data_IF_680686337085
#
_entry.id   IF_680686337085
#
_cell.length_a   1.000
_cell.length_b   1.000
_cell.length_c   1.000
_cell.angle_alpha   90.00
_cell.angle_beta   90.00
_cell.angle_gamma   90.00
#
_symmetry.space_group_name_H-M   'P 1'
#
loop_
_entity.id
_entity.type
_entity.pdbx_description
1 polymer ?
#
# COMPACT_ATOMS: atom_id res chain seq x y z
N UNK A 1 14.52 10.22 6.88
CA UNK A 1 15.22 9.22 6.51
C UNK A 1 16.65 9.02 7.14
N UNK A 2 17.37 8.17 7.74
CA UNK A 2 18.83 8.21 8.58
C UNK A 2 19.70 7.95 7.62
N UNK A 3 21.08 8.29 8.09
CA UNK A 3 22.29 8.45 6.94
C UNK A 3 22.15 6.62 7.01
N UNK A 4 22.91 5.76 6.21
CA UNK A 4 22.56 4.81 5.50
C UNK A 4 21.55 4.27 5.53
N UNK A 5 20.55 4.66 5.33
CA UNK A 5 19.29 4.01 4.84
C UNK A 5 19.03 4.11 3.60
N UNK A 6 18.40 2.55 2.91
CA UNK A 6 18.28 2.48 1.69
C UNK A 6 16.99 3.30 0.71
N UNK A 7 16.97 4.00 0.23
CA UNK A 7 16.31 4.92 -0.89
C UNK A 7 15.93 3.66 -2.31
N UNK A 8 14.75 3.13 -2.60
CA UNK A 8 14.66 2.61 -3.90
C UNK A 8 13.54 3.26 -5.01
N UNK A 9 13.70 3.78 -6.06
CA UNK A 9 13.52 4.02 -6.93
C UNK A 9 12.69 3.20 -8.00
N UNK A 10 11.68 3.52 -8.80
CA UNK A 10 11.03 2.49 -9.65
C UNK A 10 11.11 0.92 -9.36
N UNK A 11 10.74 0.93 -8.33
CA UNK A 11 10.42 -0.44 -7.66
C UNK A 11 11.70 -1.45 -7.88
N UNK A 12 12.29 -0.26 -7.21
CA UNK A 12 14.05 -1.20 -6.83
C UNK A 12 14.95 -1.02 -8.20
N UNK A 13 14.16 -0.90 -9.20
CA UNK A 13 15.28 -0.28 -10.34
C UNK A 13 16.40 0.23 -10.65
N UNK A 14 16.45 1.66 -9.59
CA UNK A 14 17.73 2.19 -8.97
C UNK A 14 17.66 2.15 -7.35
N UNK A 15 18.83 2.18 -6.60
CA UNK A 15 19.17 1.84 -5.21
C UNK A 15 19.80 2.55 -5.15
N UNK A 16 19.51 4.03 -4.07
CA UNK A 16 20.44 4.74 -3.09
C UNK A 16 20.35 4.76 -2.02
N UNK A 17 21.66 4.87 -1.47
CA UNK A 17 21.98 4.69 0.09
C UNK A 17 22.31 6.18 0.18
N UNK A 18 22.01 6.27 1.55
CA UNK A 18 22.12 7.91 2.28
C UNK A 18 23.06 8.36 2.78
N UNK A 19 23.91 9.15 2.39
CA UNK A 19 25.49 9.29 3.42
C UNK A 19 25.31 10.81 3.74
N UNK A 20 24.44 11.38 3.26
CA UNK A 20 24.65 12.68 3.84
C UNK A 20 22.99 13.51 4.12
N UNK A 21 22.82 14.08 5.61
CA UNK A 21 21.48 14.66 5.46
C UNK A 21 21.36 16.37 6.01
N UNK A 22 20.83 16.95 4.92
CA UNK A 22 20.70 18.15 5.28
C UNK A 22 19.20 18.48 5.76
N UNK A 23 19.29 19.23 7.03
CA UNK A 23 17.63 18.91 7.71
C UNK A 23 17.02 20.58 7.67
N UNK A 24 18.01 21.28 7.76
CA UNK A 24 17.95 22.65 7.59
C UNK A 24 16.89 23.09 6.01
N UNK A 25 17.91 22.40 5.37
CA UNK A 25 17.46 22.21 3.59
C UNK A 25 16.40 20.75 3.40
N UNK A 26 16.01 20.32 3.91
CA UNK A 26 15.25 19.31 3.91
C UNK A 26 15.66 18.42 2.62
N UNK A 27 17.40 18.46 2.74
CA UNK A 27 17.69 17.55 1.73
C UNK A 27 18.68 15.93 2.30
N UNK A 28 18.59 14.96 1.71
CA UNK A 28 19.49 14.41 1.60
C UNK A 28 20.34 13.98 0.50
N UNK A 29 21.70 13.60 0.58
CA UNK A 29 22.81 13.62 -0.08
C UNK A 29 22.82 11.72 -0.27
N UNK A 30 22.86 10.98 -1.47
CA UNK A 30 22.64 9.54 -2.00
C UNK A 30 23.96 9.31 -2.53
N UNK A 31 24.68 7.92 -2.18
CA UNK A 31 25.24 7.42 -3.13
C UNK A 31 24.53 6.40 -3.77
N UNK A 32 24.64 6.50 -5.70
CA UNK A 32 23.82 5.24 -5.97
C UNK A 32 24.50 4.16 -5.95
N UNK A 33 24.09 3.01 -6.31
CA UNK A 33 24.54 1.43 -5.60
C UNK A 33 24.35 0.97 -7.09
N UNK A 34 23.60 1.30 -7.86
CA UNK A 34 23.48 0.44 -8.98
C UNK A 34 22.97 1.32 -10.48
N UNK A 35 23.33 0.65 -10.90
CA UNK A 35 22.89 1.42 -12.74
C UNK A 35 21.45 1.19 -13.05
N UNK A 36 20.80 1.60 -13.87
CA UNK A 36 19.62 2.01 -14.10
C UNK A 36 19.22 2.90 -14.63
N UNK A 37 17.76 3.14 -15.54
CA UNK A 37 17.07 4.45 -16.10
C UNK A 37 16.05 4.68 -15.19
N UNK A 38 16.07 5.85 -14.76
CA UNK A 38 14.94 6.57 -13.79
C UNK A 38 14.32 7.55 -14.72
N UNK A 39 12.71 7.27 -14.92
CA UNK A 39 12.19 8.15 -15.63
C UNK A 39 11.30 8.84 -14.77
N UNK A 40 10.45 9.75 -15.45
CA UNK A 40 9.59 10.83 -14.63
C UNK A 40 8.33 10.21 -13.82
N UNK A 41 8.34 11.12 -12.56
CA UNK A 41 7.24 10.72 -12.22
C UNK A 41 7.28 8.72 -11.55
N UNK A 42 8.13 8.29 -10.96
CA UNK A 42 8.29 7.20 -10.49
C UNK A 42 8.43 6.70 -9.15
N UNK A 43 7.83 6.06 -8.79
CA UNK A 43 7.52 5.18 -7.07
C UNK A 43 8.99 5.50 -6.72
N UNK A 44 9.27 5.93 -5.16
CA UNK A 44 10.01 6.14 -3.85
C UNK A 44 9.20 5.31 -2.51
N UNK A 45 10.76 3.89 -2.87
CA UNK A 45 10.15 3.24 -1.68
C UNK A 45 11.14 3.42 -0.32
N UNK A 46 10.42 3.31 0.47
CA UNK A 46 11.79 3.36 1.84
C UNK A 46 11.51 2.04 2.62
N UNK A 47 12.51 1.23 2.47
CA UNK A 47 12.05 -0.09 3.06
C UNK A 47 12.33 0.02 4.66
N UNK A 48 11.44 -0.39 5.39
CA UNK A 48 11.69 -0.25 6.92
C UNK A 48 11.23 0.88 7.36
N UNK A 49 11.01 2.03 6.77
CA UNK A 49 11.04 3.27 7.22
C UNK A 49 9.19 3.89 7.11
N UNK A 50 9.08 3.99 8.81
CA UNK A 50 7.34 4.20 8.60
C UNK A 50 7.45 6.11 8.58
N UNK A 51 6.46 6.04 7.40
CA UNK A 51 6.11 7.91 6.91
C UNK A 51 4.65 8.17 7.65
N UNK A 52 4.55 9.16 7.87
CA UNK A 52 3.84 9.96 8.32
C UNK A 52 2.96 10.99 7.18
N UNK A 53 2.35 10.09 6.21
CA UNK A 53 1.79 10.19 5.22
C UNK A 53 -0.24 9.92 5.63
N UNK A 54 -1.20 11.11 5.43
CA UNK A 54 -2.74 10.89 5.15
C UNK A 54 -2.67 9.67 4.71
N UNK A 55 -4.15 8.97 5.12
CA UNK A 55 -4.43 8.06 4.23
C UNK A 55 -5.16 7.88 3.34
N UNK A 56 -5.63 9.34 2.94
CA UNK A 56 -6.23 9.43 1.53
C UNK A 56 -5.94 11.06 1.62
N UNK A 57 -4.97 11.27 0.03
CA UNK A 57 -4.66 12.11 -0.43
C UNK A 57 -5.72 13.09 -1.35
N UNK A 58 -6.05 14.43 -2.03
CA UNK A 58 -7.12 14.74 -2.44
C UNK A 58 -7.67 14.47 -3.51
N UNK A 59 -6.44 13.76 -4.27
CA UNK A 59 -6.71 12.60 -5.54
C UNK A 59 -7.35 11.50 -5.08
N UNK A 60 -7.24 11.01 -4.30
CA UNK A 60 -7.91 9.40 -3.72
C UNK A 60 -9.08 9.67 -3.77
N UNK A 61 -9.32 10.62 -2.45
CA UNK A 61 -10.98 11.65 -2.35
C UNK A 61 -11.83 11.55 -3.58
N UNK A 62 -11.21 12.21 -4.77
CA UNK A 62 -11.68 12.60 -5.89
C UNK A 62 -12.00 11.23 -6.45
N UNK A 63 -11.31 10.53 -6.47
CA UNK A 63 -11.70 9.15 -7.21
C UNK A 63 -12.44 8.33 -6.11
N UNK A 64 -12.39 8.13 -5.36
CA UNK A 64 -13.19 7.64 -4.41
C UNK A 64 -14.73 8.45 -4.55
N UNK A 65 -14.58 10.00 -4.34
CA UNK A 65 -15.96 10.31 -4.90
C UNK A 65 -16.90 9.92 -6.11
N UNK A 66 -15.71 9.65 -7.12
CA UNK A 66 -16.50 9.24 -8.67
C UNK A 66 -16.78 7.51 -8.54
N UNK A 67 -16.14 7.02 -7.42
CA UNK A 67 -16.61 5.68 -7.36
C UNK A 67 -18.07 5.47 -6.98
N UNK A 68 -18.14 6.24 -5.79
CA UNK A 68 -19.64 6.26 -5.22
C UNK A 68 -20.69 7.07 -6.24
N UNK A 69 -20.33 7.91 -7.07
CA UNK A 69 -20.97 8.24 -7.92
C UNK A 69 -21.87 7.32 -9.51
N UNK A 70 -20.56 6.11 -9.30
CA UNK A 70 -20.45 5.46 -10.24
C UNK A 70 -21.31 3.81 -9.55
N UNK A 71 -21.89 4.10 -8.69
CA UNK A 71 -21.98 2.79 -7.39
C UNK A 71 -21.11 1.40 -7.66
N UNK A 72 -19.70 1.83 -7.64
CA UNK A 72 -18.78 0.67 -7.93
C UNK A 72 -19.24 -0.24 -5.89
N UNK A 73 -18.86 -1.75 -6.02
CA UNK A 73 -18.91 -2.40 -5.65
C UNK A 73 -18.05 -2.72 -4.61
N UNK A 74 -16.43 -1.95 -4.72
CA UNK A 74 -15.33 -2.18 -4.16
C UNK A 74 -14.03 -1.13 -4.29
N UNK A 75 -13.49 -0.75 -3.44
CA UNK A 75 -12.47 0.41 -3.45
C UNK A 75 -11.48 -0.50 -3.25
N UNK A 76 -10.41 -0.74 -3.57
CA UNK A 76 -8.84 -1.08 -2.76
C UNK A 76 -7.89 -0.17 -2.66
N UNK A 77 -7.53 0.24 -1.68
CA UNK A 77 -7.09 1.39 -1.19
C UNK A 77 -5.67 0.47 -1.13
N UNK A 78 -4.40 1.38 -1.37
CA UNK A 78 -3.26 0.96 -1.43
C UNK A 78 -2.40 1.65 -0.15
N UNK A 79 -1.47 0.90 -0.03
CA UNK A 79 -0.45 1.68 1.08
C UNK A 79 -1.10 1.85 2.17
N UNK A 80 -1.90 1.03 2.72
CA UNK A 80 -2.66 0.49 4.35
C UNK A 80 -1.43 0.32 5.10
N UNK A 81 -1.34 1.18 6.05
CA UNK A 81 -0.41 0.75 7.27
C UNK A 81 -1.13 0.62 8.64
N UNK A 82 -2.40 0.56 8.82
CA UNK A 82 -3.13 0.88 9.77
C UNK A 82 -4.33 0.73 10.21
N UNK A 83 -5.21 0.54 10.95
CA UNK A 83 -6.44 0.11 11.19
C UNK A 83 -7.08 1.54 10.77
N UNK A 84 -6.76 3.02 11.31
CA UNK A 84 -7.00 3.70 11.33
C UNK A 84 -7.31 4.67 9.86
N UNK A 85 -5.95 4.11 9.25
CA UNK A 85 -6.62 4.68 7.53
C UNK A 85 -7.86 4.06 7.13
N UNK A 86 -7.67 2.69 7.35
CA UNK A 86 -9.51 1.85 6.76
C UNK A 86 -10.80 2.78 7.26
N UNK A 87 -9.94 3.09 8.63
CA UNK A 87 -12.00 3.55 9.56
C UNK A 87 -11.96 5.02 8.88
N UNK A 88 -10.82 6.23 8.37
CA UNK A 88 -10.66 6.70 7.96
C UNK A 88 -11.27 7.18 6.47
N UNK A 89 -11.03 5.80 5.54
CA UNK A 89 -11.69 5.67 4.08
C UNK A 89 -13.29 5.27 4.50
N UNK A 90 -13.60 4.78 5.53
CA UNK A 90 -14.78 3.64 5.42
C UNK A 90 -15.89 5.13 6.21
N UNK A 91 -15.42 5.67 7.07
CA UNK A 91 -16.39 7.08 7.19
C UNK A 91 -16.67 7.97 6.16
N UNK A 92 -15.34 8.29 5.23
CA UNK A 92 -15.65 9.12 4.46
C UNK A 92 -16.27 8.80 3.27
N UNK A 93 -16.38 7.37 2.52
CA UNK A 93 -17.21 6.70 1.78
C UNK A 93 -18.91 6.34 2.89
N UNK A 94 -18.82 6.50 4.10
CA UNK A 94 -20.57 6.54 4.08
C UNK A 94 -20.89 7.94 4.55
N UNK A 95 -19.98 8.96 4.27
CA UNK A 95 -20.52 10.45 3.69
C UNK A 95 -21.01 10.77 2.81
N UNK A 96 -20.11 9.96 1.46
CA UNK A 96 -20.55 10.36 0.31
C UNK A 96 -21.77 9.66 0.06
N UNK A 97 -22.01 8.11 0.41
CA UNK A 97 -23.03 7.29 -0.07
C UNK A 97 -24.36 8.00 0.45
N UNK A 98 -24.41 8.37 1.74
CA UNK A 98 -25.11 9.16 2.57
C UNK A 98 -25.80 10.30 1.65
N UNK A 99 -24.19 10.90 1.39
CA UNK A 99 -25.26 12.21 0.05
C UNK A 99 -25.72 11.85 -1.45
N UNK A 100 -24.90 10.91 -1.86
CA UNK A 100 -25.40 10.68 -3.53
C UNK A 100 -26.49 9.85 -3.36
N UNK A 101 -26.67 8.34 -2.58
CA UNK A 101 -27.69 7.34 -2.89
C UNK A 101 -28.65 7.30 -1.58
N UNK A 102 -28.42 7.78 -0.58
CA UNK A 102 -29.45 8.00 0.70
C UNK A 102 -28.63 6.94 1.71
N UNK A 103 -29.25 7.17 3.19
CA UNK A 103 -28.78 6.24 4.06
C UNK A 103 -28.73 4.31 3.83
N UNK A 104 -29.42 4.52 3.30
CA UNK A 104 -29.89 2.46 3.44
C UNK A 104 -29.43 2.30 1.86
N UNK A 105 -28.60 2.77 1.17
CA UNK A 105 -28.12 2.04 0.08
C UNK A 105 -26.31 1.20 0.47
N UNK A 106 -26.07 0.52 0.05
CA UNK A 106 -25.36 -0.30 0.16
C UNK A 106 -23.73 0.05 0.39
N UNK A 107 -22.76 -0.02 0.90
CA UNK A 107 -21.83 0.69 0.82
C UNK A 107 -20.46 -0.20 0.10
N UNK A 108 -19.93 0.25 -0.66
CA UNK A 108 -18.36 -0.50 -1.28
C UNK A 108 -17.68 -1.02 -0.44
N UNK A 109 -17.65 -2.33 -0.46
CA UNK A 109 -16.47 -2.90 0.73
C UNK A 109 -14.82 -2.47 0.35
N UNK A 110 -14.27 -2.75 1.39
CA UNK A 110 -12.75 -2.08 1.43
C UNK A 110 -12.03 -3.04 1.13
N UNK A 111 -11.39 -3.24 0.17
CA UNK A 111 -9.60 -4.22 -0.05
C UNK A 111 -8.78 -3.09 0.77
N UNK A 112 -8.12 -3.73 1.79
CA UNK A 112 -7.00 -3.41 2.13
C UNK A 112 -5.58 -3.84 1.78
N UNK A 113 -5.02 -3.00 0.84
CA UNK A 113 -3.62 -3.92 -0.01
C UNK A 113 -2.04 -3.73 1.21
N UNK A 114 -1.76 -5.01 1.59
CA UNK A 114 -0.87 -5.01 2.21
C UNK A 114 0.64 -4.76 1.18
N UNK A 115 0.81 -3.51 1.16
CA UNK A 115 2.37 -3.66 0.25
C UNK A 115 3.15 -2.98 1.56
N UNK A 116 3.63 -3.00 2.44
CA UNK A 116 4.82 -2.39 3.10
C UNK A 116 4.70 -3.00 4.85
N UNK A 117 5.89 -3.11 5.04
CA UNK A 117 6.35 -3.43 6.33
C UNK A 117 5.69 -2.94 7.39
N UNK A 118 5.13 -1.88 7.67
CA UNK A 118 4.46 -1.53 8.94
C UNK A 118 2.82 -1.98 8.27
N UNK A 119 2.45 -2.38 7.37
CA UNK A 119 0.86 -3.27 7.27
C UNK A 119 1.34 -5.04 7.67
N UNK A 120 2.48 -5.02 7.84
CA UNK A 120 3.29 -6.47 8.45
C UNK A 120 3.01 -6.60 9.68
N UNK A 121 3.34 -5.54 10.08
CA UNK A 121 3.34 -5.30 11.92
C UNK A 121 2.08 -5.36 12.59
N UNK A 122 1.32 -4.53 11.31
CA UNK A 122 -0.03 -3.75 12.38
C UNK A 122 -1.52 -4.93 11.81
N UNK A 123 -1.15 -6.10 11.22
CA UNK A 123 -1.80 -7.10 10.19
C UNK A 123 -3.06 -7.31 10.74
N UNK A 124 -3.04 -7.54 12.15
CA UNK A 124 -4.18 -8.05 12.63
C UNK A 124 -5.35 -7.13 13.00
N UNK A 125 -4.84 -5.80 13.33
CA UNK A 125 -5.93 -4.68 13.12
C UNK A 125 -6.52 -4.39 11.94
N UNK A 126 -5.56 -4.50 10.95
CA UNK A 126 -5.92 -4.37 9.44
C UNK A 126 -7.02 -5.44 8.89
N UNK A 127 -6.63 -6.79 9.14
CA UNK A 127 -7.67 -7.65 8.76
C UNK A 127 -8.88 -7.40 9.48
N UNK A 128 -8.67 -7.08 10.96
CA UNK A 128 -10.23 -6.72 11.67
C UNK A 128 -10.95 -5.48 10.99
N UNK A 129 -10.86 -4.98 10.57
CA UNK A 129 -10.98 -3.54 10.03
C UNK A 129 -11.67 -3.65 8.47
N UNK A 130 -10.60 -4.69 7.78
CA UNK A 130 -11.23 -4.50 6.25
C UNK A 130 -11.83 -5.66 5.79
N UNK A 131 -12.92 -5.57 4.78
CA UNK A 131 -13.80 -6.32 4.17
C UNK A 131 -12.97 -7.23 3.74
N UNK A 132 -11.88 -7.17 2.91
CA UNK A 132 -11.24 -7.95 2.24
C UNK A 132 -9.41 -7.71 1.95
N UNK A 133 -9.01 -8.78 1.82
CA UNK A 133 -7.25 -8.51 1.80
C UNK A 133 -6.77 -8.51 0.76
N UNK A 134 -5.69 -7.29 -0.50
CA UNK A 134 -4.98 -7.89 -1.28
C UNK A 134 -3.53 -8.17 -0.46
N UNK A 135 -2.91 -9.18 -1.01
CA UNK A 135 -1.69 -9.43 -1.21
C UNK A 135 -0.96 -8.72 -1.97
N UNK A 136 -0.61 -7.43 -2.32
CA UNK A 136 0.05 -6.84 -3.32
C UNK A 136 1.37 -7.59 -3.74
N UNK A 137 1.75 -8.42 -4.08
CA UNK A 137 3.09 -8.72 -4.19
C UNK A 137 4.38 -7.85 -4.94
N UNK A 138 4.36 -7.36 -6.08
CA UNK A 138 5.17 -6.54 -6.04
C UNK A 138 5.56 -5.40 -5.75
N UNK A 139 5.10 -4.84 -5.06
CA UNK A 139 5.49 -3.25 -3.95
C UNK A 139 5.89 -3.95 -2.68
N UNK A 140 4.87 -5.14 -1.76
CA UNK A 140 5.61 -5.93 -0.87
C UNK A 140 6.90 -6.69 -0.97
N UNK A 141 7.40 -6.92 -2.51
CA UNK A 141 8.56 -7.48 -2.45
C UNK A 141 9.60 -6.53 -2.75
N UNK A 142 9.71 -4.99 -3.19
CA UNK A 142 10.53 -4.21 -2.80
C UNK A 142 10.39 -3.67 -1.00
N UNK A 143 9.85 -3.78 -0.39
CA UNK A 143 9.80 -3.43 1.05
C UNK A 143 10.58 -4.58 1.97
N UNK A 144 10.10 -6.24 1.71
CA UNK A 144 10.94 -6.61 2.57
C UNK A 144 11.87 -8.37 1.49
N UNK A 145 12.97 -8.66 2.22
CA UNK A 145 13.41 -9.54 1.33
C UNK A 145 12.62 -10.78 0.54
N UNK A 146 13.18 -10.73 -0.81
CA UNK A 146 12.38 -11.67 -1.19
C UNK A 146 12.43 -12.80 -1.30
N UNK A 147 12.69 -13.39 -0.81
CA UNK A 147 12.92 -15.05 -0.03
C UNK A 147 11.87 -15.07 1.38
N UNK A 148 11.24 -13.99 1.95
CA UNK A 148 10.61 -13.88 2.48
C UNK A 148 9.27 -13.96 2.52
N UNK A 149 8.88 -13.31 0.96
CA UNK A 149 7.72 -13.32 0.41
C UNK A 149 6.56 -13.91 0.53
N UNK A 150 7.23 -15.40 -0.05
CA UNK A 150 5.83 -16.36 -0.17
C UNK A 150 5.80 -16.82 1.48
N UNK A 151 6.74 -16.75 2.12
CA UNK A 151 6.20 -16.98 3.57
C UNK A 151 5.30 -15.99 3.95
N UNK A 152 5.57 -14.99 3.96
CA UNK A 152 4.46 -13.59 4.13
C UNK A 152 3.43 -14.19 3.73
N UNK A 153 3.11 -14.24 2.69
CA UNK A 153 1.84 -14.65 1.34
C UNK A 153 1.04 -15.86 1.83
N UNK A 154 1.89 -17.05 2.09
CA UNK A 154 0.90 -17.72 3.28
C UNK A 154 0.48 -17.93 4.51
N UNK A 155 1.28 -16.74 4.92
CA UNK A 155 0.55 -16.51 6.40
C UNK A 155 -0.87 -15.35 6.51
N UNK A 156 -0.76 -14.26 5.33
CA UNK A 156 -1.97 -13.46 5.21
C UNK A 156 -2.43 -14.33 5.16
N UNK A 157 -2.68 -15.61 3.78
CA UNK A 157 -3.47 -16.05 3.36
C UNK A 157 -4.06 -16.85 4.39
N UNK A 158 -3.50 -17.53 5.39
CA UNK A 158 -4.39 -18.72 6.08
C UNK A 158 -5.14 -17.54 7.58
N UNK A 159 -4.01 -16.40 7.81
CA UNK A 159 -4.69 -15.44 8.62
C UNK A 159 -6.27 -15.16 8.07
N UNK A 160 -6.01 -14.54 6.39
CA UNK A 160 -7.39 -14.10 6.46
C UNK A 160 -8.55 -15.38 6.39
N UNK A 161 -8.13 -16.88 5.48
CA UNK A 161 -9.16 -17.94 5.62
C UNK A 161 -9.20 -18.59 7.32
N UNK A 162 -8.60 -18.19 8.38
CA UNK A 162 -9.47 -18.16 9.91
C UNK A 162 -10.11 -17.14 9.71
N UNK A 163 -10.09 -15.37 10.00
CA UNK A 163 -10.88 -14.49 10.13
C UNK A 163 -12.04 -14.49 9.38
N UNK A 164 -12.41 -15.48 7.67
CA UNK A 164 -13.45 -15.62 7.56
C UNK A 164 -13.34 -14.18 6.23
N UNK A 165 -12.15 -13.85 5.80
CA UNK A 165 -12.41 -12.70 5.24
C UNK A 165 -11.62 -12.97 3.71
N UNK A 166 -12.30 -12.82 2.31
CA UNK A 166 -11.63 -12.63 1.14
C UNK A 166 -10.21 -12.66 1.32
N UNK A 167 -8.89 -13.05 0.21
CA UNK A 167 -7.75 -12.66 -0.18
C UNK A 167 -7.73 -12.63 -1.38
N UNK A 168 -7.20 -11.94 -2.26
CA UNK A 168 -6.68 -11.89 -3.33
C UNK A 168 -4.96 -11.45 -2.79
N UNK A 169 -4.20 -12.70 -3.95
CA UNK A 169 -3.04 -12.27 -4.27
C UNK A 169 -2.50 -11.79 -5.47
N UNK A 170 -1.88 -11.01 -5.88
CA UNK A 170 -1.82 -10.18 -7.02
C UNK A 170 -0.16 -9.85 -7.23
N UNK A 171 0.20 -9.59 -8.69
CA UNK A 171 1.31 -8.98 -8.92
C UNK A 171 2.34 -10.07 -9.35
N UNK A 172 3.16 -10.28 -10.18
CA UNK A 172 4.52 -10.87 -10.08
C UNK A 172 3.39 -12.43 -10.07
N UNK A 173 2.71 -12.72 -10.96
CA UNK A 173 2.64 -14.34 -10.88
C UNK A 173 2.78 -14.65 -12.03
N UNK A 174 4.35 -15.23 -11.82
CA UNK A 174 4.90 -15.66 -12.59
C UNK A 174 4.99 -15.43 -14.49
N UNK A 175 4.53 -14.32 -14.69
CA UNK A 175 4.44 -13.39 -16.31
C UNK A 175 5.53 -14.35 -17.04
N UNK A 176 7.04 -13.76 -16.38
CA UNK A 176 7.97 -14.32 -17.04
C UNK A 176 8.21 -15.93 -17.48
N UNK A 177 7.27 -16.89 -16.89
CA UNK A 177 7.00 -18.14 -17.61
C UNK A 177 6.54 -18.09 -18.99
N UNK A 178 5.71 -16.86 -19.49
CA UNK A 178 4.77 -17.13 -20.36
C UNK A 178 5.69 -16.56 -21.58
N UNK A 179 7.32 -16.47 -21.23
CA UNK A 179 8.18 -16.15 -22.80
C UNK A 179 8.62 -17.74 -23.30
#
# INVERSE_FOLDING_TARGET
VEVGATILLDDGAVELEVVEKNESAKEATCVVKNNGRLGSKKGVNLPGISVDLPAMCEKDKHDIKWGIENDVDYIAASFIRKKSDILEIKEYVSSLVAQYHGPNHPHPLIISKVENTEALTNFDEILEASDAIMVARGDLGVEIPMETLTNVQKEIVRRCNLGGKPVIVATQMLESMQE
#
